data_IF_036786097936
#
_entry.id   IF_036786097936
#
_cell.length_a   1.000
_cell.length_b   1.000
_cell.length_c   1.000
_cell.angle_alpha   90.00
_cell.angle_beta   90.00
_cell.angle_gamma   90.00
#
_symmetry.space_group_name_H-M   'P 1'
#
loop_
_entity.id
_entity.type
_entity.pdbx_description
1 polymer ?
#
# COMPACT_ATOMS: atom_id res chain seq x y z
N UNK A 1 -24.69 -105.08 0.99
CA UNK A 1 -24.62 -104.13 0.62
C UNK A 1 -25.93 -103.28 0.01
N UNK A 2 -26.78 -102.80 1.12
CA UNK A 2 -28.08 -102.58 0.99
C UNK A 2 -28.80 -101.36 1.40
N UNK A 3 -28.16 -100.98 2.43
CA UNK A 3 -28.08 -100.28 3.68
C UNK A 3 -27.74 -98.68 3.64
N UNK A 4 -26.50 -98.74 2.82
CA UNK A 4 -25.82 -97.20 2.31
C UNK A 4 -26.08 -96.05 1.45
N UNK A 5 -26.94 -96.89 0.86
CA UNK A 5 -27.59 -96.29 -0.51
C UNK A 5 -29.08 -95.13 -0.04
N UNK A 6 -29.61 -95.75 0.74
CA UNK A 6 -31.42 -95.70 1.34
C UNK A 6 -31.04 -94.15 1.92
N UNK A 7 -30.04 -93.86 2.58
CA UNK A 7 -29.36 -92.63 3.58
C UNK A 7 -29.02 -91.37 3.03
N UNK A 8 -28.03 -91.68 1.70
CA UNK A 8 -27.24 -90.83 0.65
C UNK A 8 -28.68 -90.24 0.03
N UNK A 9 -29.78 -90.63 -0.17
CA UNK A 9 -30.51 -90.79 -1.38
C UNK A 9 -31.61 -89.66 -0.80
N UNK A 10 -32.05 -89.26 0.34
CA UNK A 10 -33.12 -88.69 0.99
C UNK A 10 -32.29 -87.60 1.68
N UNK A 11 -31.02 -87.04 1.87
CA UNK A 11 -30.06 -85.81 2.57
C UNK A 11 -30.35 -84.95 1.51
N UNK A 12 -29.76 -85.67 0.05
CA UNK A 12 -29.61 -84.56 -1.31
C UNK A 12 -31.15 -83.60 -1.51
N UNK A 13 -32.19 -84.23 -1.51
CA UNK A 13 -33.43 -83.15 -2.06
C UNK A 13 -33.63 -82.23 -0.43
N UNK A 14 -33.55 -82.85 0.81
CA UNK A 14 -33.23 -81.97 1.56
C UNK A 14 -32.35 -80.63 1.74
N UNK A 15 -31.22 -80.84 1.10
CA UNK A 15 -29.91 -80.07 1.28
C UNK A 15 -30.34 -79.00 -0.63
N UNK A 16 -31.15 -79.57 -1.44
CA UNK A 16 -31.39 -78.48 -2.39
C UNK A 16 -32.53 -77.80 -2.39
N UNK A 17 -33.53 -78.12 -1.66
CA UNK A 17 -34.70 -77.03 -0.41
C UNK A 17 -34.17 -75.93 0.05
N UNK A 18 -33.31 -76.14 0.56
CA UNK A 18 -32.96 -75.11 1.58
C UNK A 18 -31.96 -74.41 0.78
N UNK A 19 -31.25 -74.62 -0.23
CA UNK A 19 -30.21 -74.32 -1.62
C UNK A 19 -31.22 -73.34 -2.64
N UNK A 20 -32.33 -74.12 -2.93
CA UNK A 20 -33.44 -73.01 -3.39
C UNK A 20 -33.99 -72.15 -3.36
N UNK A 21 -34.67 -72.10 -1.65
CA UNK A 21 -35.35 -71.30 -0.52
C UNK A 21 -34.69 -70.23 -0.48
N UNK A 22 -32.61 -70.30 -0.23
CA UNK A 22 -31.71 -69.17 -0.08
C UNK A 22 -31.91 -68.31 -1.38
N UNK A 23 -31.01 -69.86 -2.78
CA UNK A 23 -31.54 -68.81 -3.98
C UNK A 23 -32.78 -67.98 -4.26
N UNK A 24 -34.27 -68.43 -3.50
CA UNK A 24 -35.14 -67.57 -3.83
C UNK A 24 -35.39 -66.32 -3.15
N UNK A 25 -34.78 -66.19 -1.97
CA UNK A 25 -34.48 -65.20 -1.23
C UNK A 25 -33.30 -64.11 -1.44
N UNK A 26 -32.25 -64.50 -2.11
CA UNK A 26 -31.36 -63.89 -2.76
C UNK A 26 -31.44 -63.26 -4.05
N UNK A 27 -32.44 -64.08 -4.92
CA UNK A 27 -33.19 -63.68 -6.11
C UNK A 27 -34.16 -62.54 -5.96
N UNK A 28 -35.08 -62.36 -4.79
CA UNK A 28 -36.00 -61.50 -4.81
C UNK A 28 -35.47 -60.10 -3.89
N UNK A 29 -34.59 -60.59 -3.31
CA UNK A 29 -33.59 -59.63 -2.78
C UNK A 29 -32.80 -58.70 -4.19
N UNK A 30 -32.11 -59.21 -4.68
CA UNK A 30 -31.52 -58.98 -5.85
C UNK A 30 -32.75 -58.40 -7.44
N UNK A 31 -33.80 -59.23 -7.46
CA UNK A 31 -35.02 -58.30 -8.17
C UNK A 31 -35.33 -57.33 -7.69
N UNK A 32 -35.49 -56.93 -6.20
CA UNK A 32 -36.31 -55.61 -5.38
C UNK A 32 -35.30 -54.69 -5.71
N UNK A 33 -33.81 -55.13 -5.63
CA UNK A 33 -32.86 -54.07 -5.33
C UNK A 33 -32.62 -53.72 -7.07
N UNK A 34 -33.15 -54.50 -8.29
CA UNK A 34 -32.82 -54.18 -9.50
C UNK A 34 -33.91 -53.03 -10.27
N UNK A 35 -34.83 -53.84 -9.60
CA UNK A 35 -36.65 -52.97 -9.93
C UNK A 35 -36.98 -52.07 -8.91
N UNK A 36 -36.09 -51.88 -8.14
CA UNK A 36 -36.26 -50.57 -7.49
C UNK A 36 -35.40 -49.56 -7.16
N UNK A 37 -34.36 -49.13 -7.75
CA UNK A 37 -32.88 -48.77 -7.18
C UNK A 37 -32.91 -47.17 -6.97
N UNK A 38 -34.65 -46.74 -7.52
CA UNK A 38 -34.25 -45.27 -7.21
C UNK A 38 -35.11 -44.95 -5.67
N UNK A 39 -35.26 -45.61 -4.75
CA UNK A 39 -36.14 -45.41 -3.90
C UNK A 39 -35.10 -45.47 -2.46
N UNK A 40 -34.01 -46.07 -2.66
CA UNK A 40 -33.53 -46.47 -1.65
C UNK A 40 -31.42 -45.68 -1.89
N UNK A 41 -31.60 -45.33 -3.49
CA UNK A 41 -30.58 -44.43 -3.07
C UNK A 41 -30.63 -42.80 -3.00
N UNK A 42 -32.12 -42.49 -3.47
CA UNK A 42 -32.54 -41.13 -3.12
C UNK A 42 -32.31 -40.62 -2.19
N UNK A 43 -32.63 -40.92 -0.91
CA UNK A 43 -32.53 -41.12 0.28
C UNK A 43 -31.05 -40.69 1.25
N UNK A 44 -30.04 -41.58 1.33
CA UNK A 44 -29.04 -41.72 1.54
C UNK A 44 -28.01 -40.49 0.84
N UNK A 45 -27.96 -40.48 -0.64
CA UNK A 45 -27.01 -39.44 -1.06
C UNK A 45 -27.80 -37.96 -0.49
N UNK A 46 -29.02 -38.22 -0.85
CA UNK A 46 -29.50 -36.62 -0.45
C UNK A 46 -29.49 -36.52 1.15
N UNK A 47 -29.35 -37.36 1.68
CA UNK A 47 -29.46 -36.82 3.47
C UNK A 47 -28.09 -36.60 3.70
N UNK A 48 -26.76 -37.20 3.08
CA UNK A 48 -25.68 -36.88 3.48
C UNK A 48 -24.86 -35.78 2.62
N UNK A 49 -25.75 -35.45 1.18
CA UNK A 49 -25.62 -33.93 0.81
C UNK A 49 -26.35 -32.65 1.25
N UNK A 50 -27.33 -32.91 2.27
CA UNK A 50 -28.06 -32.11 3.33
C UNK A 50 -27.35 -32.10 4.44
N UNK A 51 -26.43 -33.09 4.67
CA UNK A 51 -25.75 -32.79 6.18
C UNK A 51 -24.07 -32.01 5.64
N UNK A 52 -24.16 -31.98 4.30
CA UNK A 52 -22.67 -31.99 4.14
C UNK A 52 -22.88 -30.18 3.73
N UNK A 53 -24.36 -29.75 3.17
CA UNK A 53 -24.43 -28.18 3.11
C UNK A 53 -24.54 -27.94 4.04
N UNK A 54 -23.98 -26.55 4.59
CA UNK A 54 -24.36 -25.41 5.97
C UNK A 54 -25.96 -25.55 6.13
N UNK A 55 -26.37 -25.83 7.30
CA UNK A 55 -27.38 -25.30 7.76
C UNK A 55 -28.11 -24.01 6.99
N UNK A 56 -28.98 -23.85 6.98
CA UNK A 56 -29.90 -22.41 7.07
C UNK A 56 -29.36 -21.17 8.01
N UNK A 57 -29.63 -21.93 9.40
CA UNK A 57 -28.66 -20.30 10.66
C UNK A 57 -27.29 -20.59 9.78
N UNK A 58 -26.63 -21.89 9.73
CA UNK A 58 -25.37 -21.29 9.60
C UNK A 58 -25.02 -20.04 8.15
N UNK A 59 -25.71 -20.66 7.70
CA UNK A 59 -25.87 -19.53 6.15
C UNK A 59 -26.24 -17.61 6.65
N UNK A 60 -27.01 -18.05 7.57
CA UNK A 60 -27.22 -16.93 8.34
C UNK A 60 -26.72 -16.29 9.11
N UNK A 61 -26.00 -16.97 9.73
CA UNK A 61 -24.97 -16.34 10.77
C UNK A 61 -23.81 -15.88 9.91
N UNK A 62 -23.54 -16.70 8.95
CA UNK A 62 -21.84 -16.49 8.12
C UNK A 62 -22.32 -14.89 7.04
N UNK A 63 -23.74 -14.57 6.84
CA UNK A 63 -24.22 -13.76 5.84
C UNK A 63 -24.27 -12.48 7.17
N UNK A 64 -24.21 -12.64 8.92
CA UNK A 64 -24.19 -11.49 9.55
C UNK A 64 -22.97 -11.25 9.62
N UNK A 65 -21.85 -12.32 9.76
CA UNK A 65 -21.00 -11.82 9.57
C UNK A 65 -19.85 -11.05 8.60
N UNK A 66 -20.54 -11.71 7.31
CA UNK A 66 -20.06 -10.93 6.16
C UNK A 66 -20.53 -9.41 6.13
N UNK A 67 -22.11 -9.34 6.48
CA UNK A 67 -22.38 -7.85 6.48
C UNK A 67 -21.50 -6.94 7.56
N UNK A 68 -21.50 -7.55 8.90
CA UNK A 68 -20.65 -6.91 10.09
C UNK A 68 -19.19 -6.66 9.50
N UNK A 69 -18.16 -7.26 8.71
CA UNK A 69 -16.98 -7.20 8.44
C UNK A 69 -17.29 -6.12 7.01
N UNK A 70 -18.05 -6.56 6.31
CA UNK A 70 -18.24 -5.42 5.47
C UNK A 70 -18.26 -3.52 5.96
N UNK A 71 -19.20 -3.57 7.03
CA UNK A 71 -19.40 -2.25 7.76
C UNK A 71 -17.87 -2.07 8.11
N UNK A 72 -17.34 -3.10 8.61
CA UNK A 72 -16.02 -2.48 9.26
C UNK A 72 -15.06 -1.95 8.29
N UNK A 73 -14.77 -2.71 7.37
CA UNK A 73 -13.96 -2.79 6.41
C UNK A 73 -14.32 -1.15 5.53
N UNK A 74 -15.74 -0.82 5.30
CA UNK A 74 -16.34 0.71 4.73
C UNK A 74 -15.85 1.77 5.86
N UNK A 75 -15.97 1.65 7.37
CA UNK A 75 -15.45 2.84 8.43
C UNK A 75 -14.01 2.94 8.55
N UNK A 76 -13.50 1.73 7.70
CA UNK A 76 -11.73 1.60 8.00
C UNK A 76 -11.28 2.19 6.44
N UNK A 77 -11.98 2.41 5.51
CA UNK A 77 -12.06 3.06 3.92
C UNK A 77 -12.42 4.51 4.56
N UNK A 78 -13.55 4.54 4.42
CA UNK A 78 -13.86 5.97 4.84
C UNK A 78 -12.76 7.07 5.63
N UNK A 79 -12.33 6.29 6.95
CA UNK A 79 -11.30 6.99 7.61
C UNK A 79 -9.87 7.52 7.33
N UNK A 80 -9.49 6.28 6.53
CA UNK A 80 -8.03 6.28 5.63
C UNK A 80 -8.09 7.26 4.62
N UNK A 81 -9.74 7.51 3.70
CA UNK A 81 -9.68 8.57 2.84
C UNK A 81 -9.68 10.35 3.46
N UNK A 82 -10.59 10.29 4.36
CA UNK A 82 -10.18 11.67 5.21
C UNK A 82 -9.02 11.96 5.52
N UNK A 83 -7.91 10.64 6.11
CA UNK A 83 -6.30 10.88 6.72
C UNK A 83 -5.92 11.29 5.39
N UNK A 84 -5.88 10.34 4.65
CA UNK A 84 -5.64 10.44 3.06
C UNK A 84 -5.36 12.08 2.41
N UNK A 85 -6.84 12.62 2.29
CA UNK A 85 -7.18 14.44 2.88
C UNK A 85 -6.51 15.23 3.19
N UNK A 86 -6.67 15.22 4.17
CA UNK A 86 -5.65 15.94 5.66
C UNK A 86 -4.61 15.96 5.40
N UNK A 87 -3.74 14.45 4.99
CA UNK A 87 -2.46 14.53 4.59
C UNK A 87 -1.96 15.54 3.22
N UNK A 88 -3.02 15.19 2.18
CA UNK A 88 -2.71 16.20 0.95
C UNK A 88 -2.78 17.32 1.42
N UNK A 89 -3.61 17.72 2.11
CA UNK A 89 -3.97 19.33 2.15
C UNK A 89 -2.55 19.59 3.52
N UNK A 90 -2.32 19.62 4.18
CA UNK A 90 -0.92 19.08 4.87
C UNK A 90 0.08 19.54 4.15
N UNK A 91 0.34 18.32 3.15
CA UNK A 91 2.09 18.85 2.07
C UNK A 91 1.13 19.81 0.84
N UNK A 92 0.18 20.48 0.40
CA UNK A 92 -0.03 21.23 -0.18
C UNK A 92 0.77 22.66 0.50
N UNK A 93 0.39 22.53 2.01
CA UNK A 93 0.58 23.88 2.84
C UNK A 93 1.81 24.08 2.79
N UNK A 94 2.68 22.58 3.23
CA UNK A 94 3.96 22.85 2.99
C UNK A 94 5.07 23.02 1.77
N UNK A 95 4.11 22.23 1.07
CA UNK A 95 5.06 22.89 -0.77
C UNK A 95 4.76 24.55 -0.84
N UNK A 96 3.90 25.47 -0.38
CA UNK A 96 3.33 26.75 -0.51
C UNK A 96 4.57 27.69 0.32
N UNK A 97 4.70 26.82 1.46
CA UNK A 97 5.68 27.29 2.58
C UNK A 97 6.85 27.37 1.91
N UNK A 98 7.80 25.90 1.51
CA UNK A 98 8.95 25.73 0.22
C UNK A 98 9.01 26.36 -0.92
N UNK A 99 8.00 26.91 -1.47
CA UNK A 99 7.95 27.96 -2.45
C UNK A 99 8.32 29.47 -1.86
N UNK A 100 7.69 29.90 -0.86
CA UNK A 100 7.57 31.08 -0.30
C UNK A 100 9.28 30.96 0.39
N UNK A 101 9.83 30.37 1.02
CA UNK A 101 11.06 30.42 1.28
C UNK A 101 12.27 30.32 -0.01
N UNK A 102 11.58 29.51 -0.87
CA UNK A 102 12.70 29.57 -2.30
C UNK A 102 12.43 31.27 -2.55
N UNK A 103 11.51 31.70 -2.95
CA UNK A 103 11.28 33.07 -3.48
C UNK A 103 11.91 34.08 -2.60
N UNK A 104 11.90 33.86 -1.32
CA UNK A 104 12.64 34.61 -0.50
C UNK A 104 14.49 34.47 -0.84
N UNK A 105 14.85 33.56 -0.74
CA UNK A 105 16.38 32.96 -0.99
C UNK A 105 16.69 33.86 -2.35
N UNK A 106 15.79 33.28 -3.60
CA UNK A 106 16.13 33.96 -4.64
C UNK A 106 16.31 35.66 -4.49
N UNK A 107 15.30 36.19 -3.77
CA UNK A 107 15.43 38.12 -3.82
C UNK A 107 16.59 38.02 -2.81
N UNK A 108 17.05 36.75 -1.77
CA UNK A 108 18.48 37.61 -1.30
C UNK A 108 19.72 37.65 -2.50
N UNK A 109 19.68 35.94 -2.94
CA UNK A 109 20.59 36.18 -4.28
C UNK A 109 20.76 37.06 -4.91
N UNK A 110 19.70 37.83 -5.08
CA UNK A 110 19.95 38.84 -6.50
C UNK A 110 20.30 39.92 -5.98
N UNK A 111 19.83 40.24 -4.15
CA UNK A 111 20.81 41.74 -3.85
C UNK A 111 22.10 41.35 -3.85
N UNK A 112 22.63 39.47 -3.34
CA UNK A 112 23.55 39.56 -2.98
C UNK A 112 24.57 39.69 -4.67
N UNK A 113 24.21 39.62 -5.59
CA UNK A 113 24.63 39.81 -7.24
C UNK A 113 25.20 41.19 -7.40
N UNK A 114 23.92 42.16 -6.95
CA UNK A 114 23.86 43.64 -7.41
C UNK A 114 25.03 44.10 -6.66
N UNK A 115 25.47 43.75 -5.34
CA UNK A 115 26.51 44.27 -4.23
C UNK A 115 27.44 43.92 -5.04
N UNK A 116 27.67 42.07 -5.32
CA UNK A 116 28.89 42.11 -5.50
C UNK A 116 29.46 42.55 -6.90
N UNK A 117 28.51 43.11 -8.15
CA UNK A 117 28.96 43.71 -9.21
C UNK A 117 29.42 45.29 -8.82
N UNK A 118 28.95 45.97 -7.57
CA UNK A 118 28.94 47.50 -7.06
C UNK A 118 30.36 46.93 -6.28
N UNK A 119 30.71 45.77 -5.68
CA UNK A 119 31.75 45.95 -4.65
C UNK A 119 33.05 45.47 -5.78
N UNK A 120 32.91 45.01 -7.31
CA UNK A 120 34.04 45.19 -7.85
C UNK A 120 34.80 46.70 -8.87
N UNK A 121 33.81 47.79 -8.15
CA UNK A 121 34.40 49.23 -8.89
C UNK A 121 35.14 49.29 -7.80
N UNK A 122 36.18 50.68 -8.14
CA UNK A 122 36.90 51.15 -7.80
C UNK A 122 36.65 51.79 -6.34
N UNK A 123 37.30 51.56 -4.90
CA UNK A 123 36.77 52.31 -4.09
C UNK A 123 37.55 53.68 -4.48
N UNK A 124 37.07 54.77 -3.87
CA UNK A 124 37.60 55.98 -3.63
C UNK A 124 38.14 56.06 -2.19
N UNK A 125 39.75 56.30 -2.54
CA UNK A 125 40.47 56.02 -1.86
C UNK A 125 40.78 57.54 -0.73
N UNK A 126 39.35 57.56 -0.29
CA UNK A 126 39.06 58.90 0.40
C UNK A 126 39.40 58.43 2.12
N UNK A 127 40.30 58.76 2.99
CA UNK A 127 39.64 58.29 4.43
C UNK A 127 38.69 58.67 5.03
N UNK A 128 38.15 58.34 5.54
CA UNK A 128 36.98 58.32 6.19
C UNK A 128 36.76 58.85 7.53
N UNK A 129 36.07 59.93 8.27
CA UNK A 129 35.82 60.49 9.34
C UNK A 129 35.77 59.64 10.45
N UNK A 130 35.56 60.01 11.70
CA UNK A 130 35.41 58.91 12.85
C UNK A 130 33.70 59.22 12.87
N UNK A 131 33.30 60.51 12.54
CA UNK A 131 31.38 60.75 12.61
C UNK A 131 31.27 60.32 11.50
N UNK A 132 31.75 59.59 10.00
CA UNK A 132 31.19 58.84 9.38
C UNK A 132 31.13 57.19 9.78
N UNK A 133 32.05 56.65 10.68
CA UNK A 133 32.36 55.51 10.93
C UNK A 133 31.34 55.23 12.02
N UNK A 134 30.98 55.88 12.84
CA UNK A 134 29.69 55.97 14.03
C UNK A 134 28.40 55.80 13.10
N UNK A 135 28.04 56.94 11.81
CA UNK A 135 27.57 56.95 10.94
C UNK A 135 27.01 55.40 10.77
N UNK A 136 27.84 55.02 9.98
CA UNK A 136 27.72 53.29 9.57
C UNK A 136 27.52 52.34 10.58
N UNK A 137 27.84 52.17 11.50
CA UNK A 137 27.75 51.94 12.75
C UNK A 137 26.22 51.46 12.79
N UNK A 138 25.73 52.61 13.28
CA UNK A 138 24.15 52.92 13.42
C UNK A 138 23.67 52.58 12.05
N UNK A 139 23.93 52.75 11.45
CA UNK A 139 23.16 52.18 9.84
C UNK A 139 23.21 50.52 9.69
N UNK A 140 24.34 50.11 10.00
CA UNK A 140 24.51 48.55 10.03
C UNK A 140 23.60 47.81 11.04
N UNK A 141 23.42 48.38 12.52
CA UNK A 141 22.71 47.95 13.77
C UNK A 141 21.49 48.09 13.58
N UNK A 142 20.77 49.53 12.52
CA UNK A 142 19.21 49.21 12.34
C UNK A 142 19.10 48.30 11.17
N UNK A 143 20.15 47.91 10.28
CA UNK A 143 19.81 47.22 8.64
C UNK A 143 19.47 45.64 9.24
N UNK A 144 20.58 45.35 10.05
CA UNK A 144 20.33 44.03 10.99
C UNK A 144 18.90 43.70 11.84
N UNK A 145 18.78 44.93 12.40
CA UNK A 145 17.59 44.20 13.36
C UNK A 145 16.11 44.52 12.64
N UNK A 146 16.20 45.09 11.82
CA UNK A 146 15.56 45.51 10.38
C UNK A 146 15.65 43.73 9.85
N UNK A 147 16.49 43.35 9.14
CA UNK A 147 16.54 41.78 8.53
C UNK A 147 15.77 40.39 9.54
N UNK A 148 16.18 40.84 11.10
CA UNK A 148 15.87 40.28 12.07
C UNK A 148 14.39 40.28 12.73
N UNK A 149 13.91 41.83 12.51
CA UNK A 149 12.41 41.38 12.36
C UNK A 149 11.67 41.06 11.00
N UNK A 150 12.50 40.97 10.14
CA UNK A 150 11.49 40.39 8.96
C UNK A 150 12.09 38.76 9.03
N UNK A 151 12.89 38.32 10.07
CA UNK A 151 12.98 36.60 10.05
C UNK A 151 14.12 36.69 9.00
N UNK A 152 14.80 37.18 8.38
CA UNK A 152 15.85 37.13 7.51
C UNK A 152 16.73 36.62 8.11
N UNK A 153 17.04 36.87 9.60
CA UNK A 153 18.37 36.69 9.91
C UNK A 153 18.06 35.87 11.43
N UNK A 154 19.34 35.26 11.84
CA UNK A 154 19.04 34.27 13.50
C UNK A 154 19.26 35.25 14.53
N UNK A 155 19.06 35.18 15.53
CA UNK A 155 19.14 35.71 16.86
C UNK A 155 20.54 35.49 16.95
N UNK A 156 21.32 34.28 16.82
CA UNK A 156 22.78 34.67 16.88
C UNK A 156 23.75 35.03 15.75
N UNK A 157 23.42 34.90 14.78
CA UNK A 157 24.03 36.62 13.95
C UNK A 157 23.49 37.20 14.07
N UNK A 158 22.49 38.14 14.66
CA UNK A 158 22.10 39.37 15.15
C UNK A 158 23.14 39.80 15.96
N UNK A 159 23.23 38.71 17.21
CA UNK A 159 24.18 38.68 18.36
C UNK A 159 25.63 39.16 18.17
N UNK A 160 26.24 38.32 16.81
CA UNK A 160 27.22 38.60 16.31
C UNK A 160 27.91 39.82 15.85
N UNK A 161 26.65 40.49 15.01
CA UNK A 161 26.65 41.74 14.75
C UNK A 161 27.07 42.82 15.79
N UNK A 162 26.37 42.70 16.70
CA UNK A 162 26.32 43.60 18.21
C UNK A 162 27.56 43.13 18.72
N UNK A 163 27.86 42.13 18.63
CA UNK A 163 29.48 41.21 19.68
C UNK A 163 30.52 41.64 18.45
N UNK A 164 30.57 42.09 17.38
CA UNK A 164 31.70 42.42 16.28
C UNK A 164 31.97 41.07 16.12
N UNK A 165 31.92 40.02 15.65
CA UNK A 165 32.66 38.76 15.90
C UNK A 165 32.13 38.09 14.45
N UNK A 166 32.98 38.70 13.77
CA UNK A 166 32.76 38.71 12.21
C UNK A 166 32.32 40.01 11.29
N UNK A 167 32.02 40.86 12.10
CA UNK A 167 31.40 42.28 11.81
C UNK A 167 32.32 43.27 11.92
N UNK A 168 33.33 44.07 11.32
CA UNK A 168 34.19 44.97 11.07
C UNK A 168 33.43 46.22 11.08
N UNK A 169 33.24 47.00 11.87
CA UNK A 169 33.12 48.26 11.56
C UNK A 169 33.82 49.52 10.43
N UNK A 170 34.95 48.77 10.42
CA UNK A 170 36.24 49.80 9.73
C UNK A 170 36.29 49.23 8.67
N UNK A 171 35.47 48.34 7.94
CA UNK A 171 35.68 47.85 6.25
C UNK A 171 34.74 48.53 5.41
N UNK A 172 34.96 48.32 4.16
CA UNK A 172 34.34 49.36 3.33
C UNK A 172 32.94 49.29 3.70
N UNK A 173 31.58 50.17 3.44
CA UNK A 173 30.64 49.77 3.73
C UNK A 173 29.98 48.94 2.31
N UNK A 174 30.53 48.89 1.68
CA UNK A 174 29.66 47.97 0.52
C UNK A 174 30.72 46.65 1.01
N UNK A 175 31.67 46.32 1.49
CA UNK A 175 31.91 45.34 1.67
C UNK A 175 31.23 44.98 3.15
N UNK A 176 30.41 45.77 3.89
CA UNK A 176 30.11 45.53 5.21
C UNK A 176 28.05 45.02 4.87
N UNK A 177 27.76 45.83 4.01
CA UNK A 177 26.20 45.41 3.42
C UNK A 177 26.29 44.37 2.66
N UNK A 178 27.41 43.85 1.90
CA UNK A 178 27.47 42.69 1.13
C UNK A 178 27.89 41.50 2.20
N UNK A 179 28.75 41.48 3.64
CA UNK A 179 28.23 40.55 4.46
C UNK A 179 26.79 40.71 4.99
N UNK A 180 26.31 41.33 5.25
CA UNK A 180 25.21 41.68 5.36
C UNK A 180 24.42 40.72 4.84
N UNK A 181 24.07 41.01 3.68
CA UNK A 181 23.49 40.35 2.51
C UNK A 181 24.06 38.78 2.33
N UNK A 182 25.28 38.40 2.05
CA UNK A 182 25.65 36.73 2.55
C UNK A 182 24.87 36.32 3.85
N UNK A 183 25.08 36.90 4.86
CA UNK A 183 24.47 36.16 6.12
C UNK A 183 22.86 36.19 5.86
N UNK A 184 22.65 36.87 5.51
CA UNK A 184 20.81 36.52 5.17
C UNK A 184 20.24 35.89 4.01
N UNK A 185 21.20 35.83 3.31
CA UNK A 185 21.36 34.85 2.06
C UNK A 185 21.39 32.96 2.45
N UNK A 186 22.76 33.18 3.28
CA UNK A 186 22.96 31.51 4.13
C UNK A 186 21.86 31.45 5.02
N UNK A 187 21.05 32.21 5.49
CA UNK A 187 20.23 31.47 6.61
C UNK A 187 18.91 31.70 6.12
N UNK A 188 18.68 32.33 4.52
CA UNK A 188 17.19 31.78 3.96
C UNK A 188 17.73 30.72 3.53
N UNK A 189 18.52 30.23 3.19
CA UNK A 189 18.98 29.37 2.00
C UNK A 189 18.83 27.95 3.45
N UNK A 190 19.67 27.94 4.21
CA UNK A 190 19.39 27.12 5.35
C UNK A 190 17.46 27.11 5.76
N UNK A 191 17.42 27.95 5.74
CA UNK A 191 15.35 27.77 5.90
C UNK A 191 15.01 27.25 4.76
N UNK A 192 14.50 27.35 3.62
CA UNK A 192 14.57 26.66 2.30
C UNK A 192 15.07 25.53 2.27
N UNK A 193 16.49 25.04 2.74
CA UNK A 193 16.32 23.19 2.74
C UNK A 193 15.50 22.77 3.77
N UNK A 194 15.43 23.80 4.92
CA UNK A 194 14.45 22.94 5.88
C UNK A 194 13.02 22.72 5.12
N UNK A 195 12.14 23.75 4.89
CA UNK A 195 10.99 23.43 4.29
C UNK A 195 11.13 22.53 3.07
N UNK A 196 12.00 22.53 1.98
CA UNK A 196 12.08 21.51 1.03
C UNK A 196 12.11 19.94 2.11
N UNK A 197 12.95 19.72 2.82
CA UNK A 197 13.32 18.41 3.77
C UNK A 197 11.65 18.21 4.35
N UNK A 198 10.87 19.49 5.10
CA UNK A 198 9.38 19.22 5.53
C UNK A 198 8.80 18.45 4.37
N UNK A 199 8.52 19.84 3.28
CA UNK A 199 7.56 19.38 1.80
C UNK A 199 8.17 17.85 1.50
N UNK A 200 8.94 17.60 1.26
CA UNK A 200 9.30 15.73 0.90
C UNK A 200 8.96 14.80 2.06
N UNK A 201 9.02 15.19 3.03
CA UNK A 201 8.60 14.36 4.40
C UNK A 201 6.59 14.44 4.34
N UNK A 202 5.88 15.26 4.48
CA UNK A 202 4.61 16.15 4.23
C UNK A 202 4.23 14.92 2.90
N UNK A 203 5.34 15.06 1.65
CA UNK A 203 4.50 14.14 0.25
C UNK A 203 4.40 12.81 0.24
N UNK A 204 5.50 12.16 1.21
CA UNK A 204 5.73 10.56 1.20
C UNK A 204 4.56 10.30 1.93
N UNK A 205 4.42 10.84 3.67
CA UNK A 205 3.23 11.01 3.91
C UNK A 205 1.88 10.56 3.70
N UNK A 206 1.73 11.72 2.57
CA UNK A 206 0.64 11.64 1.65
C UNK A 206 -0.03 10.77 0.60
N UNK A 207 1.40 10.30 -0.13
CA UNK A 207 1.11 9.10 -0.91
C UNK A 207 1.19 7.66 -0.22
N UNK A 208 1.95 7.76 1.06
CA UNK A 208 1.29 6.53 2.06
C UNK A 208 -0.08 6.73 2.24
N UNK A 209 -0.46 7.53 2.85
CA UNK A 209 -1.88 7.36 3.42
C UNK A 209 -2.73 7.30 2.17
N UNK A 210 -2.54 7.72 0.78
CA UNK A 210 -3.15 7.72 -0.26
C UNK A 210 -3.02 6.18 -0.79
N UNK A 211 -2.43 5.53 -0.57
CA UNK A 211 -2.21 4.60 -0.96
C UNK A 211 -2.86 3.13 0.29
N UNK A 212 -2.66 3.94 1.64
CA UNK A 212 -3.72 2.87 2.41
C UNK A 212 -5.27 3.19 2.03
N UNK A 213 -5.38 4.46 1.77
CA UNK A 213 -6.69 4.62 1.00
C UNK A 213 -7.43 3.95 0.05
N UNK A 214 -6.39 3.40 -1.14
CA UNK A 214 -6.91 2.83 -2.07
C UNK A 214 -6.99 1.58 -2.16
N UNK A 215 -6.16 0.64 -1.16
CA UNK A 215 -6.05 -0.72 -0.60
C UNK A 215 -7.39 -1.35 0.15
N UNK A 216 -7.69 -0.28 1.41
CA UNK A 216 -8.76 -0.53 1.92
C UNK A 216 -9.96 0.02 1.28
N UNK A 217 -10.20 0.60 0.32
CA UNK A 217 -11.10 1.00 -0.67
C UNK A 217 -11.59 -0.04 -1.61
N UNK A 218 -10.56 -1.13 -1.94
CA UNK A 218 -10.40 -2.20 -3.03
C UNK A 218 -10.83 -3.22 -1.91
N UNK A 219 -10.66 -3.31 -1.00
CA UNK A 219 -10.99 -4.41 0.51
C UNK A 219 -12.52 -4.34 0.27
N UNK A 220 -12.69 -2.87 0.80
CA UNK A 220 -14.53 -2.58 0.78
C UNK A 220 -15.19 -3.08 -0.31
N UNK A 221 -14.85 -2.82 -1.79
CA UNK A 221 -15.42 -3.38 -2.76
C UNK A 221 -16.13 -4.64 -2.35
N UNK A 222 -14.50 -5.85 -2.30
CA UNK A 222 -14.16 -7.12 -2.53
C UNK A 222 -15.22 -7.49 -1.23
N UNK A 223 -15.31 -6.82 0.04
CA UNK A 223 -16.49 -7.27 1.26
C UNK A 223 -17.80 -6.72 0.66
N UNK A 224 -18.31 -5.76 -0.10
CA UNK A 224 -19.55 -5.92 -0.35
C UNK A 224 -20.01 -6.96 -1.22
N UNK A 225 -18.85 -7.25 -1.97
CA UNK A 225 -19.47 -8.61 -3.00
C UNK A 225 -19.77 -9.86 -2.27
N UNK A 226 -21.30 -9.98 -2.66
CA UNK A 226 -21.34 -11.63 -2.71
C UNK A 226 -20.26 -12.66 -2.20
N UNK A 227 -20.31 -13.42 -1.44
CA UNK A 227 -19.02 -14.46 -1.14
C UNK A 227 -19.60 -15.13 -2.22
N UNK A 228 -18.17 -15.03 -3.69
CA UNK A 228 -18.19 -16.18 -4.46
C UNK A 228 -18.44 -17.26 -4.09
N UNK A 229 -19.66 -17.72 -3.96
CA UNK A 229 -20.07 -19.41 -3.69
C UNK A 229 -18.71 -19.90 -4.60
N UNK A 230 -18.19 -21.14 -3.93
CA UNK A 230 -17.26 -22.11 -4.34
C UNK A 230 -18.05 -22.95 -5.48
N UNK A 231 -18.07 -22.22 -6.77
CA UNK A 231 -18.40 -22.67 -7.83
C UNK A 231 -17.33 -23.24 -8.71
N UNK A 232 -15.86 -23.98 -7.71
CA UNK A 232 -14.90 -24.57 -7.63
C UNK A 232 -15.00 -26.02 -7.53
N UNK A 233 -15.67 -26.36 -6.61
CA UNK A 233 -16.17 -27.77 -5.83
C UNK A 233 -17.39 -28.10 -6.39
N UNK A 234 -17.44 -28.08 -7.64
CA UNK A 234 -18.99 -28.87 -8.03
C UNK A 234 -18.99 -29.46 -9.79
N UNK A 235 -17.66 -29.57 -9.90
CA UNK A 235 -17.58 -30.66 -11.34
C UNK A 235 -17.18 -31.97 -10.47
N UNK A 236 -18.00 -32.91 -10.99
CA UNK A 236 -18.18 -34.20 -10.49
C UNK A 236 -16.93 -34.63 -11.26
N UNK A 237 -15.87 -35.06 -10.69
CA UNK A 237 -14.75 -36.43 -11.14
C UNK A 237 -15.58 -37.65 -12.06
N UNK A 238 -15.74 -37.23 -13.13
CA UNK A 238 -16.30 -38.29 -14.01
C UNK A 238 -15.23 -38.98 -14.20
N UNK A 239 -15.05 -40.06 -13.71
CA UNK A 239 -13.90 -41.33 -13.99
C UNK A 239 -14.49 -41.73 -15.92
N UNK A 240 -14.12 -40.78 -16.81
CA UNK A 240 -14.12 -41.81 -18.11
C UNK A 240 -12.30 -41.79 -18.32
N UNK A 241 -12.19 -43.03 -17.57
CA UNK A 241 -11.45 -43.82 -18.56
C UNK A 241 -11.30 -43.89 -20.04
N UNK A 242 -9.90 -43.67 -20.50
CA UNK A 242 -9.71 -44.32 -22.12
C UNK A 242 -10.17 -43.48 -23.04
N UNK A 243 -10.07 -42.21 -24.03
CA UNK A 243 -8.98 -42.82 -25.31
C UNK A 243 -8.12 -41.91 -25.28
N UNK A 244 -6.91 -42.21 -25.77
CA UNK A 244 -5.77 -42.05 -26.53
C UNK A 244 -6.23 -41.16 -27.66
N UNK A 245 -5.03 -39.84 -27.39
CA UNK A 245 -4.37 -39.23 -28.49
C UNK A 245 -3.64 -38.48 -27.87
N UNK A 246 -2.30 -39.41 -28.35
CA UNK A 246 -0.88 -38.68 -28.28
C UNK A 246 -0.95 -38.10 -29.46
N UNK A 247 -0.48 -36.80 -29.65
CA UNK A 247 -0.16 -36.17 -30.63
C UNK A 247 0.52 -35.42 -30.52
N UNK A 248 2.20 -35.79 -30.81
CA UNK A 248 3.24 -34.90 -30.94
C UNK A 248 3.08 -33.91 -31.95
N UNK A 249 3.11 -32.40 -31.53
CA UNK A 249 3.74 -31.34 -32.20
C UNK A 249 4.81 -30.79 -31.45
N UNK A 250 5.84 -30.45 -31.89
CA UNK A 250 7.17 -30.17 -31.76
C UNK A 250 7.25 -28.82 -31.35
N UNK A 251 8.63 -28.80 -29.99
CA UNK A 251 8.98 -27.50 -29.48
C UNK A 251 9.88 -26.79 -30.41
N UNK A 252 9.21 -25.66 -30.31
CA UNK A 252 10.18 -24.50 -31.32
C UNK A 252 11.25 -23.54 -30.08
N UNK A 253 11.91 -24.05 -30.21
CA UNK A 253 13.75 -23.57 -29.06
C UNK A 253 13.97 -21.91 -30.12
N UNK A 254 13.52 -20.97 -29.63
CA UNK A 254 14.16 -19.53 -29.72
C UNK A 254 14.94 -19.47 -29.16
N UNK A 255 15.86 -19.79 -30.15
CA UNK A 255 17.66 -19.33 -30.28
C UNK A 255 18.32 -18.12 -29.45
N UNK A 256 19.29 -18.11 -28.78
CA UNK A 256 19.39 -16.53 -28.15
C UNK A 256 20.71 -16.40 -28.91
N UNK A 257 20.79 -15.49 -29.21
CA UNK A 257 21.70 -15.10 -30.20
C UNK A 257 23.16 -14.56 -29.05
N UNK A 258 24.20 -14.31 -29.71
CA UNK A 258 25.06 -14.10 -28.81
C UNK A 258 25.80 -12.68 -28.64
N UNK A 259 26.57 -11.75 -28.12
CA UNK A 259 26.54 -10.96 -27.91
C UNK A 259 28.20 -10.63 -28.48
N UNK A 260 28.60 -9.89 -29.64
CA UNK A 260 30.03 -9.66 -29.74
C UNK A 260 30.75 -8.91 -28.76
N UNK A 261 31.56 -9.07 -28.07
CA UNK A 261 33.24 -8.62 -27.44
C UNK A 261 33.36 -7.11 -28.45
#
# INVERSE_FOLDING_TARGET
MRTALSAVLLDVPRAATIWLSLLGVMTLAVAGLLLRPRRLRFDAGARIRDAALPGPDERADRQRDQDRWAGEVAVAADRADATARRRRDEWIATQDEAEQAWQAYEAAEANVRRLSDAAAMPLPQTPRTPAEYADRERWLHRAALDAYWRRELSVEQLSDVFAHRGWDPRLHPVEQELMLRRAVRDHLFAQQRAAREREQAAWRAAELAGAAARSLREEMIVALLPPAEERESLLPLVGLGDADQTRDIPAVVVGRAPVPA
#
